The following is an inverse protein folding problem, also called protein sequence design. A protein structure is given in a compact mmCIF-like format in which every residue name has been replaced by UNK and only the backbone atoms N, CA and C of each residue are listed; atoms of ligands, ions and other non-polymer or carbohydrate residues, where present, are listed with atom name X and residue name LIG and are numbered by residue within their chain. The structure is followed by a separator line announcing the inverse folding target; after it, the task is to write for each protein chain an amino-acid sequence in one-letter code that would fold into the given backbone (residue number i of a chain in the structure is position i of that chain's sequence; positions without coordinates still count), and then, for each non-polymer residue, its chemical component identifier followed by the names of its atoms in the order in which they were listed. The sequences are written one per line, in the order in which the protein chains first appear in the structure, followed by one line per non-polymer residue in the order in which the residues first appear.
data_IF_998165295856
#
_entry.id   IF_998165295856
#
_cell.length_a   1.000
_cell.length_b   1.000
_cell.length_c   1.000
_cell.angle_alpha   90.00
_cell.angle_beta   90.00
_cell.angle_gamma   90.00
#
_symmetry.space_group_name_H-M   'P 1'
#
loop_
_entity.id
_entity.type
_entity.pdbx_description
1 polymer ?
#
# COMPACT_ATOMS: atom_id res chain seq x y z
N UNK A 1 -8.45 9.14 20.99
CA UNK A 1 -8.52 7.90 21.30
C UNK A 1 -6.80 7.71 21.44
N UNK A 2 -6.10 6.77 22.26
CA UNK A 2 -4.70 6.78 22.52
C UNK A 2 -4.00 4.93 21.87
N UNK A 3 -3.07 5.26 21.24
CA UNK A 3 -2.84 3.79 20.59
C UNK A 3 -1.00 3.98 21.07
N UNK A 4 -0.99 2.23 21.39
CA UNK A 4 0.38 2.19 21.60
C UNK A 4 0.99 1.95 20.07
N UNK A 5 2.10 2.34 19.17
CA UNK A 5 2.38 1.75 18.49
C UNK A 5 3.50 1.24 18.62
N UNK A 6 3.61 -0.13 18.48
CA UNK A 6 5.17 -1.07 17.96
C UNK A 6 5.43 -1.61 17.24
N UNK A 7 6.23 -2.25 16.88
CA UNK A 7 7.00 -2.89 15.60
C UNK A 7 6.99 -4.47 16.09
N UNK A 8 6.41 -5.20 14.78
CA UNK A 8 5.92 -6.43 14.31
C UNK A 8 7.23 -7.55 15.35
N UNK A 9 8.14 -6.99 15.09
CA UNK A 9 9.21 -7.86 15.83
C UNK A 9 9.08 -7.74 17.11
N UNK A 10 7.98 -6.46 18.24
CA UNK A 10 8.19 -6.71 19.49
C UNK A 10 6.57 -7.34 19.47
N UNK A 11 5.67 -6.90 18.76
CA UNK A 11 3.96 -7.69 18.35
C UNK A 11 4.87 -9.37 19.14
N UNK A 12 5.24 -9.72 18.01
CA UNK A 12 5.89 -11.41 17.76
C UNK A 12 6.39 -11.91 19.30
N UNK A 13 7.42 -11.46 19.65
CA UNK A 13 7.83 -11.49 21.17
C UNK A 13 6.95 -11.63 22.28
N UNK A 14 5.43 -10.26 22.00
CA UNK A 14 4.72 -10.48 23.00
C UNK A 14 3.36 -11.52 22.60
N UNK A 15 3.64 -12.29 22.21
CA UNK A 15 3.08 -13.56 21.67
C UNK A 15 1.68 -13.16 20.44
N UNK A 16 1.85 -12.09 19.57
CA UNK A 16 1.05 -11.82 18.68
C UNK A 16 1.55 -13.17 17.36
N UNK A 17 0.58 -13.62 16.88
CA UNK A 17 0.79 -14.09 15.63
C UNK A 17 0.78 -13.09 14.24
N UNK A 18 0.65 -13.97 12.95
CA UNK A 18 1.06 -13.25 11.65
C UNK A 18 -0.54 -13.23 11.15
N UNK A 19 -1.59 -13.83 11.60
CA UNK A 19 -2.87 -14.04 11.69
C UNK A 19 -3.51 -12.76 12.59
N UNK A 20 -2.90 -12.47 13.72
CA UNK A 20 -3.30 -11.31 14.73
C UNK A 20 -3.36 -10.22 13.89
N UNK A 21 -1.98 -9.86 13.08
CA UNK A 21 -1.63 -8.48 12.40
C UNK A 21 -1.72 -8.79 11.47
N UNK A 22 -2.68 -9.35 10.53
CA UNK A 22 -3.40 -9.48 9.04
C UNK A 22 -5.23 -9.12 9.33
N UNK A 23 -5.49 -7.77 9.01
CA UNK A 23 -6.35 -6.90 8.76
C UNK A 23 -7.40 -7.20 8.38
N UNK A 24 -7.29 -7.92 6.85
CA UNK A 24 -8.30 -8.39 6.09
C UNK A 24 -9.08 -7.08 5.69
N UNK A 25 -8.47 -5.93 5.15
CA UNK A 25 -9.02 -4.67 5.33
C UNK A 25 -9.26 -4.30 3.58
N UNK A 26 -9.03 -5.40 2.88
CA UNK A 26 -8.48 -4.85 1.61
C UNK A 26 -9.57 -5.54 0.56
N UNK A 27 -10.33 -4.74 -0.17
CA UNK A 27 -11.30 -5.83 -1.21
C UNK A 27 -10.47 -7.13 -1.75
N UNK A 28 -11.53 -8.10 -1.34
CA UNK A 28 -10.88 -9.90 -1.46
C UNK A 28 -10.31 -9.91 -3.09
N UNK A 29 -10.62 -9.20 -4.34
CA UNK A 29 -9.94 -9.28 -5.67
C UNK A 29 -8.73 -8.92 -5.46
N UNK A 30 -7.95 -7.75 -4.74
CA UNK A 30 -6.71 -7.40 -4.47
C UNK A 30 -5.91 -8.42 -3.95
N UNK A 31 -6.52 -9.47 -2.68
CA UNK A 31 -6.55 -9.89 -2.41
C UNK A 31 -5.46 -11.45 -2.88
N UNK A 32 -5.85 -11.44 -4.29
CA UNK A 32 -5.52 -12.55 -5.66
C UNK A 32 -4.35 -12.25 -6.02
N UNK A 33 -3.74 -11.09 -5.92
CA UNK A 33 -2.97 -10.29 -6.73
C UNK A 33 -1.62 -11.85 -6.48
N UNK A 34 -0.57 -12.04 -7.58
CA UNK A 34 0.28 -13.13 -7.23
C UNK A 34 1.39 -12.55 -6.45
N UNK A 35 2.14 -11.50 -6.89
CA UNK A 35 3.18 -11.18 -5.68
C UNK A 35 2.67 -10.79 -4.45
N UNK A 36 2.06 -10.23 -3.80
CA UNK A 36 1.25 -10.36 -2.56
C UNK A 36 1.21 -11.84 -2.15
N UNK A 37 0.27 -12.61 -2.42
CA UNK A 37 0.11 -13.68 -2.27
C UNK A 37 1.93 -14.56 -2.23
N UNK A 38 2.21 -14.59 -2.84
CA UNK A 38 3.84 -15.41 -3.11
C UNK A 38 4.83 -14.58 -1.40
N UNK A 39 5.00 -13.38 -1.54
CA UNK A 39 5.71 -13.01 -0.58
C UNK A 39 5.32 -12.20 1.25
N UNK A 40 3.85 -12.08 0.72
CA UNK A 40 3.35 -11.69 2.01
C UNK A 40 4.23 -12.26 3.38
N UNK A 41 3.93 -13.47 3.78
CA UNK A 41 4.94 -13.91 4.86
C UNK A 41 6.22 -13.92 4.69
N UNK A 42 7.17 -13.76 3.89
CA UNK A 42 8.44 -13.40 4.05
C UNK A 42 8.69 -12.25 3.97
N UNK A 43 7.51 -11.09 3.72
CA UNK A 43 8.06 -9.78 4.10
C UNK A 43 7.50 -9.43 5.57
N UNK A 44 6.57 -10.08 6.20
CA UNK A 44 6.13 -10.01 7.21
C UNK A 44 7.11 -10.53 8.38
N UNK A 45 7.52 -11.64 8.34
CA UNK A 45 8.73 -11.74 9.01
C UNK A 45 9.90 -11.17 9.22
N UNK A 46 10.83 -10.79 7.71
CA UNK A 46 11.45 -10.46 7.49
C UNK A 46 12.74 -9.25 7.82
N UNK A 47 10.88 -8.38 7.52
CA UNK A 47 11.10 -7.04 7.71
C UNK A 47 10.09 -6.73 8.96
N UNK A 48 9.86 -7.35 9.93
CA UNK A 48 9.42 -7.42 10.91
C UNK A 48 9.30 -6.27 11.91
N UNK A 49 10.81 -6.14 12.05
CA UNK A 49 11.53 -4.59 12.36
C UNK A 49 11.24 -3.18 11.91
N UNK A 50 10.75 -3.49 10.39
CA UNK A 50 10.40 -2.35 10.32
C UNK A 50 9.07 -1.69 10.37
N UNK A 51 7.87 -2.75 10.00
CA UNK A 51 7.12 -2.97 10.11
C UNK A 51 6.12 -2.03 11.57
N UNK A 52 5.15 -1.83 11.59
CA UNK A 52 4.46 -1.13 12.75
C UNK A 52 3.09 -1.85 13.35
N UNK A 53 2.57 -2.16 14.29
CA UNK A 53 1.07 -2.53 14.91
C UNK A 53 0.72 -1.20 15.64
N UNK A 54 -0.16 -0.55 15.56
CA UNK A 54 -1.32 0.05 16.50
C UNK A 54 -2.00 -0.60 17.64
N UNK A 55 -1.80 -0.55 18.32
CA UNK A 55 -3.16 -0.82 19.33
C UNK A 55 -3.56 -0.54 20.78
N UNK A 56 -4.91 -0.57 20.68
CA UNK A 56 -5.28 -0.07 21.83
C UNK A 56 -5.09 0.00 22.95
N UNK A 57 -5.86 0.86 23.72
CA UNK A 57 -5.80 0.77 25.44
C UNK A 57 -5.86 -1.18 25.76
N UNK A 58 -6.92 -1.50 25.26
CA UNK A 58 -7.54 -2.86 25.86
C UNK A 58 -6.19 -4.00 25.15
N UNK A 59 -5.42 -4.08 23.98
CA UNK A 59 -4.27 -4.66 23.61
C UNK A 59 -4.99 -4.97 22.40
N UNK A 60 -5.95 -4.64 21.75
CA UNK A 60 -6.55 -4.79 20.40
C UNK A 60 -5.94 -4.48 19.36
N UNK A 61 -5.65 -5.05 18.53
CA UNK A 61 -5.24 -4.63 16.71
C UNK A 61 -6.00 -3.15 16.42
N UNK A 62 -5.85 -2.08 16.15
CA UNK A 62 -6.66 -1.30 15.45
C UNK A 62 -6.01 -0.97 14.22
N UNK A 63 -4.68 -1.50 13.81
CA UNK A 63 -4.15 -0.82 12.83
C UNK A 63 -2.41 -1.65 12.70
N UNK A 64 -2.28 -1.92 11.29
CA UNK A 64 -0.92 -2.13 10.80
C UNK A 64 -0.45 -0.88 9.78
N UNK A 65 1.49 -0.98 10.04
CA UNK A 65 1.89 -0.33 8.82
C UNK A 65 3.05 -1.17 7.97
N UNK A 66 3.25 -1.41 7.36
CA UNK A 66 4.35 -2.36 6.62
C UNK A 66 5.24 -1.65 5.98
N UNK A 67 6.71 -2.39 5.57
CA UNK A 67 7.48 -1.43 4.83
C UNK A 67 8.64 -2.51 4.14
N UNK A 68 8.89 -2.45 2.71
CA UNK A 68 9.80 -3.06 2.01
C UNK A 68 11.09 -2.31 2.05
N UNK A 69 12.08 -2.57 2.53
CA UNK A 69 13.84 -2.02 2.22
C UNK A 69 13.72 -1.94 0.82
N UNK A 70 14.69 -1.01 -0.33
CA UNK A 70 15.18 -1.48 -1.25
C UNK A 70 16.41 -0.36 -0.87
N UNK A 71 17.05 -0.89 -2.10
CA UNK A 71 18.55 -0.12 -2.85
C UNK A 71 17.73 0.94 -4.07
N UNK A 72 17.92 2.40 -3.61
CA UNK A 72 17.66 3.20 -4.49
C UNK A 72 19.04 4.47 -5.06
N UNK A 73 19.36 4.25 -6.13
CA UNK A 73 20.13 4.90 -6.63
C UNK A 73 20.12 6.46 -6.46
N UNK A 74 18.94 7.19 -6.41
CA UNK A 74 18.22 8.63 -6.05
C UNK A 74 17.79 9.55 -7.20
N UNK A 75 17.70 8.66 -8.18
CA UNK A 75 16.89 8.97 -9.86
C UNK A 75 15.21 8.33 -9.50
N UNK A 76 14.41 9.26 -9.44
CA UNK A 76 12.93 9.13 -9.64
C UNK A 76 12.28 8.17 -11.06
N UNK A 77 13.48 8.32 -11.83
CA UNK A 77 13.07 7.27 -13.14
C UNK A 77 13.50 5.68 -12.75
N UNK A 78 13.88 5.15 -11.88
CA UNK A 78 14.29 3.94 -11.84
C UNK A 78 13.92 3.64 -10.37
N UNK A 79 12.72 4.54 -9.86
CA UNK A 79 11.85 3.51 -8.87
C UNK A 79 10.88 2.80 -9.26
N UNK A 80 10.86 1.65 -8.41
CA UNK A 80 10.11 0.78 -8.91
C UNK A 80 8.40 1.15 -9.39
N UNK A 81 8.10 0.56 -10.39
CA UNK A 81 7.24 0.58 -11.48
C UNK A 81 5.84 0.10 -10.59
N UNK A 82 5.41 0.50 -9.52
CA UNK A 82 4.66 0.69 -8.66
C UNK A 82 4.45 -0.61 -7.42
N UNK A 83 3.90 -0.87 -6.90
CA UNK A 83 3.46 -1.56 -5.33
C UNK A 83 3.94 -3.10 -6.18
N UNK A 84 4.11 -3.74 -6.77
CA UNK A 84 4.07 -5.22 -7.41
C UNK A 84 5.43 -5.14 -7.38
N UNK A 85 6.63 -4.07 -8.15
CA UNK A 85 7.56 -3.94 -8.51
C UNK A 85 8.83 -3.66 -7.23
N UNK A 86 8.04 -2.79 -6.21
CA UNK A 86 8.61 -2.64 -5.00
C UNK A 86 8.60 -3.74 -4.07
N UNK A 87 7.85 -4.71 -4.07
CA UNK A 87 7.75 -5.92 -3.22
C UNK A 87 9.17 -6.69 -3.97
N UNK A 88 9.15 -6.62 -5.25
CA UNK A 88 10.26 -8.02 -6.22
C UNK A 88 11.41 -7.38 -6.16
N UNK A 89 11.68 -5.77 -6.06
CA UNK A 89 12.84 -5.50 -5.58
C UNK A 89 13.50 -5.23 -4.53
N UNK A 90 12.80 -4.66 -3.17
CA UNK A 90 13.00 -5.46 -2.13
C UNK A 90 13.44 -6.62 -1.74
N UNK A 91 12.85 -7.64 -2.31
CA UNK A 91 13.27 -8.87 -2.00
C UNK A 91 14.70 -9.25 -2.84
N UNK A 92 14.41 -9.05 -4.19
CA UNK A 92 16.02 -9.17 -4.68
C UNK A 92 16.95 -8.13 -3.99
N UNK A 93 17.02 -6.97 -3.28
CA UNK A 93 18.19 -6.11 -3.10
C UNK A 93 17.93 -7.53 -1.46
N UNK A 94 17.36 -8.00 -1.06
CA UNK A 94 17.67 -8.26 0.60
C UNK A 94 18.02 -9.83 0.10
N UNK A 95 18.01 -10.49 -1.32
CA UNK A 95 18.55 -11.97 -1.11
C UNK A 95 20.31 -11.32 -1.45
N UNK A 96 20.33 -10.34 -2.33
CA UNK A 96 21.63 -9.57 -2.86
C UNK A 96 22.57 -9.48 -1.61
N UNK A 97 22.00 -9.12 -0.44
CA UNK A 97 22.83 -8.15 0.51
C UNK A 97 22.70 -6.95 0.53
N UNK A 98 21.98 -6.37 -0.36
CA UNK A 98 22.55 -4.53 -0.64
C UNK A 98 22.21 -3.97 0.74
N UNK A 99 23.02 -2.71 0.55
CA UNK A 99 22.38 -1.64 1.50
C UNK A 99 21.71 -0.95 1.13
N UNK A 100 20.45 -1.27 1.86
CA UNK A 100 19.03 -0.41 1.36
C UNK A 100 19.22 0.88 2.25
N UNK A 101 18.89 2.04 0.88
CA UNK A 101 18.80 3.61 1.46
C UNK A 101 17.05 4.38 2.07
N UNK A 102 16.24 3.21 1.11
CA UNK A 102 15.05 3.63 0.96
C UNK A 102 14.58 2.40 1.34
N UNK A 103 12.80 2.95 1.72
CA UNK A 103 11.84 2.15 1.49
C UNK A 103 10.40 2.25 1.24
N UNK A 104 9.77 1.22 0.87
CA UNK A 104 8.42 1.68 0.56
C UNK A 104 7.42 1.15 1.65
N UNK A 105 6.68 1.88 2.02
CA UNK A 105 5.20 1.85 2.50
C UNK A 105 4.45 1.26 1.89
N UNK A 106 4.70 -0.27 2.13
CA UNK A 106 3.39 -0.86 1.74
C UNK A 106 2.18 -1.10 1.78
N UNK A 107 1.72 -1.36 3.22
CA UNK A 107 0.54 -1.06 3.28
C UNK A 107 0.27 0.17 4.82
N UNK A 108 -0.75 0.75 5.04
CA UNK A 108 -1.04 1.06 6.41
C UNK A 108 -2.80 0.99 6.18
N UNK A 109 -2.98 0.02 7.28
CA UNK A 109 -4.47 -0.91 7.76
C UNK A 109 -4.94 -0.36 8.66
N UNK A 110 -5.67 -0.15 8.61
CA UNK A 110 -6.94 0.76 10.05
C UNK A 110 -8.42 -0.21 9.95
N UNK A 111 -8.66 -0.42 10.98
CA UNK A 111 -10.25 -1.64 11.20
C UNK A 111 -11.02 -0.64 11.13
N UNK A 112 -11.81 -0.70 10.40
CA UNK A 112 -12.96 0.25 10.21
C UNK A 112 -13.80 0.87 11.11
N UNK A 113 -13.77 0.39 12.61
CA UNK A 113 -13.82 0.81 14.18
C UNK A 113 -13.27 2.00 14.85
N UNK A 114 -11.74 2.17 14.02
CA UNK A 114 -10.71 3.24 14.23
C UNK A 114 -10.32 3.75 13.24
N UNK A 115 -11.69 4.13 12.12
CA UNK A 115 -11.05 4.88 10.96
C UNK A 115 -11.49 6.59 11.63
N UNK A 116 -11.22 7.38 11.06
CA UNK A 116 -11.45 9.09 11.23
C UNK A 116 -10.45 9.23 12.55
N UNK A 117 -9.77 8.85 13.37
CA UNK A 117 -9.18 8.82 14.48
C UNK A 117 -7.59 9.44 14.59
N UNK A 118 -7.43 9.92 13.25
CA UNK A 118 -6.17 10.19 12.99
C UNK A 118 -5.13 9.00 13.28
N UNK A 119 -5.41 8.15 13.09
CA UNK A 119 -4.41 6.86 13.49
C UNK A 119 -3.57 6.39 11.97
N UNK A 120 -3.91 7.04 11.09
CA UNK A 120 -3.16 6.83 9.48
C UNK A 120 -1.85 7.69 9.30
N UNK A 121 -1.87 9.28 10.19
CA UNK A 121 -0.58 10.12 10.71
C UNK A 121 -0.13 9.32 11.57
N UNK A 122 -0.60 8.47 12.51
CA UNK A 122 0.41 7.84 13.26
C UNK A 122 1.27 7.11 13.32
N UNK A 123 0.50 6.00 12.58
CA UNK A 123 1.22 4.94 11.84
C UNK A 123 2.25 5.45 10.58
N UNK A 124 1.89 6.17 9.99
CA UNK A 124 3.16 6.88 9.20
C UNK A 124 4.13 7.48 9.34
N UNK A 125 4.24 8.26 10.63
CA UNK A 125 4.95 8.75 11.78
C UNK A 125 5.89 7.55 11.80
N UNK A 126 5.36 6.63 12.86
CA UNK A 126 6.03 5.31 13.22
C UNK A 126 7.30 4.55 12.26
N UNK A 127 5.97 4.43 11.12
CA UNK A 127 7.00 3.73 9.70
C UNK A 127 8.51 4.64 9.57
N UNK A 128 8.27 6.25 8.99
CA UNK A 128 9.45 7.44 9.02
C UNK A 128 10.26 6.69 10.74
N UNK A 129 9.61 6.43 11.74
CA UNK A 129 10.95 6.20 12.97
C UNK A 129 11.60 5.32 12.49
N UNK A 130 11.00 4.13 12.09
CA UNK A 130 11.25 2.67 12.43
C UNK A 130 12.41 2.49 11.21
N UNK A 131 11.94 3.16 9.70
CA UNK A 131 12.98 3.68 8.50
C UNK A 131 14.39 3.93 8.77
N UNK A 132 14.09 5.61 9.65
CA UNK A 132 15.41 6.38 10.10
C UNK A 132 16.47 5.88 11.13
N UNK A 133 15.27 5.18 12.36
CA UNK A 133 16.59 3.63 12.90
C UNK A 133 17.30 2.87 12.48
N UNK A 134 17.12 2.43 11.21
CA UNK A 134 17.71 1.83 10.52
C UNK A 134 18.52 2.13 9.51
N UNK A 135 18.77 3.63 9.25
CA UNK A 135 19.59 4.30 8.29
C UNK A 135 18.53 4.32 6.84
N UNK A 136 17.39 4.29 7.03
CA UNK A 136 16.76 4.50 5.62
C UNK A 136 16.16 5.94 5.33
N UNK A 137 17.22 6.49 4.69
CA UNK A 137 16.59 8.19 4.03
C UNK A 137 15.99 8.69 3.66
N UNK A 138 14.97 7.45 2.78
CA UNK A 138 14.08 8.06 2.14
C UNK A 138 12.64 6.47 2.03
N UNK A 139 11.88 7.60 2.77
CA UNK A 139 10.10 6.82 2.30
C UNK A 139 9.56 6.97 1.76
N UNK A 140 8.98 5.68 0.42
CA UNK A 140 8.32 5.89 -0.60
C UNK A 140 7.12 5.63 0.10
N UNK A 141 5.54 6.12 -0.39
CA UNK A 141 4.67 5.57 -0.73
C UNK A 141 3.87 4.65 -2.16
N UNK A 142 3.91 4.12 -2.17
CA UNK A 142 2.53 3.82 -3.39
C UNK A 142 1.43 3.85 -2.98
N UNK A 143 0.75 5.00 -3.27
CA UNK A 143 -0.59 5.16 -2.86
C UNK A 143 -1.91 4.91 -3.30
N UNK A 144 -2.02 3.93 -3.05
CA UNK A 144 -3.77 3.47 -3.38
C UNK A 144 -5.00 4.70 -3.40
N UNK A 145 -5.54 5.59 -3.61
CA UNK A 145 -6.47 6.74 -3.36
C UNK A 145 -7.41 5.92 -2.57
N UNK A 146 -8.13 6.06 -1.11
CA UNK A 146 -9.21 5.57 -0.64
C UNK A 146 -10.74 6.04 -1.63
N UNK A 147 -10.34 6.94 -1.89
CA UNK A 147 -12.26 7.57 -2.31
C UNK A 147 -12.82 7.25 -4.52
N UNK A 148 -11.11 6.99 -5.11
CA UNK A 148 -10.99 6.79 -6.18
C UNK A 148 -12.43 5.75 -6.84
N UNK A 149 -12.19 4.66 -6.40
CA UNK A 149 -13.29 3.60 -6.53
C UNK A 149 -15.33 4.57 -6.99
N UNK A 150 -15.40 5.45 -6.45
CA UNK A 150 -16.25 6.15 -6.72
C UNK A 150 -16.33 7.10 -8.13
N UNK A 151 -15.48 7.02 -8.58
CA UNK A 151 -14.85 7.90 -10.06
C UNK A 151 -14.07 6.51 -10.77
N UNK A 152 -14.41 5.76 -10.98
CA UNK A 152 -13.45 4.44 -11.77
C UNK A 152 -13.40 5.14 -13.30
N UNK A 153 -13.62 5.38 -13.96
CA UNK A 153 -14.08 6.00 -15.22
C UNK A 153 -12.93 6.95 -15.82
N UNK A 154 -12.88 7.77 -14.62
CA UNK A 154 -11.62 9.29 -14.38
C UNK A 154 -10.58 8.03 -14.59
N UNK A 155 -9.58 9.11 -15.55
CA UNK A 155 -7.96 8.60 -14.94
C UNK A 155 -7.51 9.42 -13.70
N UNK A 156 -6.37 8.39 -13.15
CA UNK A 156 -5.79 9.03 -12.12
C UNK A 156 -5.33 10.53 -12.19
N UNK A 157 -4.95 11.20 -13.17
CA UNK A 157 -4.40 12.24 -13.21
C UNK A 157 -5.80 13.44 -12.88
N UNK A 158 -7.00 12.75 -13.09
CA UNK A 158 -8.02 14.07 -13.81
C UNK A 158 -8.65 13.58 -12.33
N UNK A 159 -8.54 12.90 -11.83
CA UNK A 159 -8.74 12.37 -10.21
C UNK A 159 -8.62 13.13 -9.35
N UNK A 160 -6.98 13.51 -9.33
CA UNK A 160 -5.99 14.35 -8.38
C UNK A 160 -5.89 15.63 -8.63
N UNK A 161 -6.76 15.78 -9.65
CA UNK A 161 -7.09 17.82 -9.99
C UNK A 161 -7.99 17.93 -9.08
N UNK A 162 -8.86 17.04 -8.26
CA UNK A 162 -10.16 17.26 -7.48
C UNK A 162 -9.59 17.86 -6.13
N UNK A 163 -9.43 19.32 -6.06
CA UNK A 163 -8.98 19.68 -4.59
C UNK A 163 -10.41 19.88 -4.27
N UNK A 164 -9.70 20.53 -2.46
CA UNK A 164 -10.89 20.79 -1.80
C UNK A 164 -10.77 22.67 -1.98
N UNK A 165 -11.24 23.31 -1.59
CA UNK A 165 -10.76 25.17 -0.91
C UNK A 165 -9.49 25.26 -0.64
N UNK A 166 -8.94 24.34 0.89
CA UNK A 166 -7.87 24.65 1.07
C UNK A 166 -6.38 24.14 0.22
N UNK A 167 -6.87 23.51 -0.57
CA UNK A 167 -5.55 23.44 -2.23
C UNK A 167 -5.45 22.24 -1.74
N UNK A 168 -5.65 21.12 -1.10
CA UNK A 168 -5.86 19.13 -0.52
C UNK A 168 -6.32 18.87 -1.46
N UNK A 169 -6.02 17.64 -2.06
CA UNK A 169 -6.72 16.76 -2.37
C UNK A 169 -7.98 16.60 -1.55
N UNK A 170 -9.16 15.96 -2.29
CA UNK A 170 -10.24 15.72 -2.03
C UNK A 170 -10.34 14.36 -1.38
N UNK A 171 -9.20 13.74 -2.19
CA UNK A 171 -9.15 12.02 -1.56
C UNK A 171 -8.32 12.03 -0.06
N UNK A 172 -9.15 11.66 1.04
CA UNK A 172 -8.69 11.44 2.45
C UNK A 172 -6.99 11.17 2.79
N UNK A 173 -6.58 9.63 1.20
CA UNK A 173 -5.82 8.91 1.93
C UNK A 173 -4.14 9.86 0.96
N UNK A 174 -4.36 10.60 -0.26
CA UNK A 174 -4.12 11.47 -0.57
C UNK A 174 -3.24 12.96 0.43
N UNK A 175 -4.59 13.37 0.74
CA UNK A 175 -4.00 14.39 1.74
C UNK A 175 -3.47 14.23 2.60
N UNK A 176 -3.66 12.82 3.50
CA UNK A 176 -2.69 12.82 4.88
C UNK A 176 -1.37 12.77 4.03
N UNK A 177 -1.06 12.53 2.51
CA UNK A 177 0.68 12.41 2.61
C UNK A 177 0.78 14.01 1.84
N UNK A 178 0.03 14.60 1.44
CA UNK A 178 -0.01 16.42 1.05
C UNK A 178 0.22 16.77 2.53
N UNK A 179 -0.21 16.71 3.13
CA UNK A 179 -0.26 17.25 5.07
C UNK A 179 0.96 16.60 5.53
N UNK A 180 1.49 15.68 5.75
CA UNK A 180 2.76 14.79 5.70
C UNK A 180 4.05 15.79 5.29
N UNK A 181 3.58 16.62 4.21
CA UNK A 181 5.11 16.98 3.51
C UNK A 181 5.73 16.43 2.81
N UNK A 182 4.74 15.38 1.85
CA UNK A 182 4.86 14.63 0.94
C UNK A 182 5.32 15.15 -0.52
N UNK A 183 6.34 14.88 -1.07
CA UNK A 183 6.48 15.05 -2.89
C UNK A 183 5.47 14.18 -3.50
N UNK A 184 4.94 14.41 -4.43
CA UNK A 184 4.32 13.49 -5.11
C UNK A 184 5.35 13.48 -6.59
N UNK A 185 5.62 11.82 -6.68
CA UNK A 185 6.46 12.08 -7.80
C UNK A 185 6.12 11.64 -9.36
N UNK A 186 5.14 10.05 -9.02
CA UNK A 186 4.56 10.09 -10.57
C UNK A 186 3.34 9.30 -10.34
N UNK A 187 2.20 9.05 -11.21
CA UNK A 187 1.28 8.06 -11.13
C UNK A 187 1.94 6.66 -11.74
N UNK A 188 1.77 5.50 -11.01
CA UNK A 188 1.79 4.49 -11.77
C UNK A 188 0.51 4.24 -12.14
N UNK A 189 0.41 3.65 -13.48
CA UNK A 189 -0.82 3.35 -14.22
C UNK A 189 -1.06 1.45 -14.04
N UNK A 190 0.00 0.78 -13.90
CA UNK A 190 -0.03 -0.24 -14.05
C UNK A 190 1.00 -0.89 -12.48
N UNK A 191 0.28 -0.74 -11.66
CA UNK A 191 0.78 -0.91 -10.12
C UNK A 191 0.83 -2.20 -9.60
N UNK A 192 -0.50 -2.60 -9.57
CA UNK A 192 -1.09 -3.78 -9.29
C UNK A 192 -1.49 -4.45 -10.38
N UNK A 193 -1.52 -5.91 -10.91
CA UNK A 193 -1.92 -6.59 -12.10
C UNK A 193 -2.15 -7.89 -11.50
N UNK A 194 -3.41 -8.06 -11.73
CA UNK A 194 -3.89 -8.85 -11.07
C UNK A 194 -5.53 -10.01 -12.65
N UNK A 195 -5.01 -11.00 -12.66
CA UNK A 195 -5.65 -11.54 -13.83
C UNK A 195 -6.57 -13.02 -13.02
N UNK A 196 -7.42 -13.38 -14.14
CA UNK A 196 -8.53 -14.70 -13.46
C UNK A 196 -9.02 -15.23 -14.44
N UNK A 197 -9.45 -15.69 -14.69
CA UNK A 197 -10.90 -16.46 -15.62
C UNK A 197 -12.18 -15.83 -15.25
N UNK A 198 -13.07 -15.33 -16.11
CA UNK A 198 -13.96 -15.15 -15.88
C UNK A 198 -15.06 -15.66 -14.46
N UNK A 199 -14.97 -16.94 -14.07
CA UNK A 199 -15.71 -17.32 -12.96
C UNK A 199 -15.07 -17.24 -11.98
N UNK A 200 -13.68 -17.32 -12.02
CA UNK A 200 -12.73 -16.36 -10.74
C UNK A 200 -12.83 -14.59 -10.68
N UNK A 201 -13.32 -13.81 -11.10
CA UNK A 201 -13.79 -12.48 -11.37
C UNK A 201 -15.75 -12.54 -10.71
N UNK A 202 -16.14 -13.09 -10.94
CA UNK A 202 -17.38 -13.70 -10.56
C UNK A 202 -17.80 -13.91 -9.10
N UNK A 203 -16.89 -14.87 -8.66
CA UNK A 203 -16.33 -15.15 -7.51
C UNK A 203 -15.58 -14.39 -6.81
N UNK A 204 -14.92 -13.19 -6.79
CA UNK A 204 -13.96 -12.11 -6.67
C UNK A 204 -15.24 -11.34 -6.56
N UNK A 205 -16.00 -10.66 -7.15
CA UNK A 205 -16.75 -9.55 -7.17
C UNK A 205 -18.11 -9.43 -6.80
N UNK A 206 -18.53 -10.66 -6.42
CA UNK A 206 -20.31 -11.31 -6.38
C UNK A 206 -21.17 -10.44 -8.17
N UNK A 207 -20.47 -10.55 -9.01
CA UNK A 207 -21.08 -9.42 -10.48
C UNK A 207 -21.12 -10.58 -11.20
N UNK A 208 -21.89 -10.16 -12.21
CA UNK A 208 -21.67 -11.62 -13.15
C UNK A 208 -21.47 -10.70 -14.88
N UNK A 209 -20.89 -11.59 -15.52
CA UNK A 209 -19.83 -10.83 -16.37
C UNK A 209 -20.57 -11.16 -17.77
N UNK A 210 -21.74 -10.78 -18.52
CA UNK A 210 -22.64 -11.72 -19.53
C UNK A 210 -21.74 -11.40 -20.98
N UNK A 211 -20.79 -10.24 -21.27
CA UNK A 211 -20.21 -9.66 -22.44
C UNK A 211 -18.88 -9.63 -22.02
N UNK A 212 -17.96 -8.90 -23.07
CA UNK A 212 -17.14 -8.85 -23.26
C UNK A 212 -16.94 -7.20 -22.81
N UNK A 213 -16.23 -6.68 -22.57
CA UNK A 213 -16.08 -5.11 -21.67
C UNK A 213 -15.21 -4.37 -20.54
N UNK A 214 -15.60 -2.99 -20.28
CA UNK A 214 -14.93 -2.85 -19.03
C UNK A 214 -16.29 -2.94 -17.77
N UNK A 215 -15.94 -3.02 -16.99
CA UNK A 215 -16.88 -3.06 -15.73
C UNK A 215 -16.66 -2.45 -14.60
N UNK A 216 -17.13 -1.46 -14.12
CA UNK A 216 -17.21 -1.36 -12.08
C UNK A 216 -16.94 -2.38 -11.57
N UNK A 217 -16.20 -2.49 -10.90
CA UNK A 217 -16.12 -3.80 -9.82
C UNK A 217 -16.22 -2.98 -8.45
N UNK A 218 -16.78 -3.26 -7.40
CA UNK A 218 -16.88 -2.97 -5.73
C UNK A 218 -14.99 -2.84 -5.06
N UNK A 219 -14.76 -2.06 -4.65
CA UNK A 219 -13.51 -1.72 -4.01
C UNK A 219 -12.50 -1.56 -5.43
N UNK A 220 -13.01 -1.77 -6.98
CA UNK A 220 -12.11 -1.01 -8.13
C UNK A 220 -11.71 0.07 -8.00
N UNK A 221 -10.37 0.71 -8.36
CA UNK A 221 -10.31 1.80 -8.75
C UNK A 221 -10.82 2.24 -10.27
N UNK A 222 -10.64 1.16 -11.05
CA UNK A 222 -10.23 1.60 -12.29
C UNK A 222 -11.55 0.34 -13.00
N UNK A 223 -11.94 0.07 -14.15
CA UNK A 223 -12.86 -0.61 -14.74
C UNK A 223 -11.77 -1.83 -14.62
N UNK A 224 -12.44 -3.34 -14.33
CA UNK A 224 -11.92 -4.85 -14.80
C UNK A 224 -12.14 -4.87 -16.53
N UNK A 225 -11.36 -5.27 -17.33
CA UNK A 225 -11.19 -5.33 -18.35
C UNK A 225 -11.54 -7.02 -18.45
N UNK A 226 -12.61 -7.43 -19.23
CA UNK A 226 -13.63 -8.87 -19.55
C UNK A 226 -13.23 -9.31 -20.90
N UNK A 227 -12.91 -10.23 -21.37
CA UNK A 227 -12.62 -10.84 -22.20
C UNK A 227 -12.95 -12.03 -22.66
N UNK A 228 -14.71 -12.40 -23.14
CA UNK A 228 -15.17 -13.52 -22.81
C UNK A 228 -14.77 -14.65 -24.38
N UNK A 229 -13.97 -14.40 -25.23
CA UNK A 229 -13.66 -15.07 -25.89
C UNK A 229 -12.46 -15.69 -25.56
N UNK A 230 -11.42 -15.04 -24.56
CA UNK A 230 -10.37 -15.65 -24.21
C UNK A 230 -10.38 -16.05 -22.43
N UNK A 231 -11.78 -16.14 -22.25
CA UNK A 231 -12.26 -16.24 -20.22
C UNK A 231 -10.89 -15.73 -19.92
N UNK A 232 -11.08 -14.41 -20.11
CA UNK A 232 -10.02 -13.85 -19.43
C UNK A 232 -10.66 -12.39 -18.74
N UNK A 233 -10.06 -12.30 -17.24
CA UNK A 233 -10.30 -10.61 -16.70
C UNK A 233 -9.26 -10.07 -16.62
N UNK A 234 -8.55 -9.22 -16.73
CA UNK A 234 -7.67 -8.21 -16.79
C UNK A 234 -7.83 -6.99 -15.80
N UNK A 235 -6.94 -6.61 -14.45
CA UNK A 235 -7.45 -5.79 -13.61
C UNK A 235 -6.11 -5.14 -13.51
N UNK A 236 -6.02 -3.49 -13.57
CA UNK A 236 -4.68 -2.73 -13.74
C UNK A 236 -4.61 -1.78 -12.86
N UNK A 237 -4.01 -2.01 -11.51
CA UNK A 237 -4.91 -0.54 -10.24
C UNK A 237 -3.62 0.35 -10.80
N UNK A 238 -3.75 1.70 -11.33
CA UNK A 238 -3.16 2.91 -10.72
C UNK A 238 -2.97 3.39 -9.33
N UNK A 239 -1.38 2.90 -9.21
CA UNK A 239 -1.38 4.13 -7.85
C UNK A 239 -0.58 5.75 -7.64
N UNK A 240 0.00 6.26 -6.52
CA UNK A 240 0.29 7.21 -6.63
C UNK A 240 1.72 7.04 -5.87
N UNK A 241 2.94 7.74 -6.34
CA UNK A 241 4.28 7.63 -5.47
C UNK A 241 4.54 8.58 -4.82
N UNK A 242 4.45 8.80 -3.52
CA UNK A 242 5.17 10.03 -2.78
C UNK A 242 6.03 9.55 -2.11
N UNK A 243 7.25 10.36 -1.74
CA UNK A 243 8.38 10.43 -1.33
C UNK A 243 8.34 11.45 -0.08
N UNK A 244 8.54 10.78 1.03
CA UNK A 244 8.77 11.27 2.24
C UNK A 244 10.15 11.26 2.42
N UNK A 245 10.91 12.19 3.33
CA UNK A 245 12.24 11.89 4.15
C UNK A 245 11.89 11.58 5.54
N UNK A 246 12.49 10.91 5.67
CA UNK A 246 13.13 10.27 6.87
C UNK A 246 13.89 11.48 8.09
N UNK A 247 13.89 11.37 9.13
CA UNK A 247 14.92 11.81 10.35
C UNK A 247 16.25 11.26 10.35
N UNK A 248 16.38 10.70 9.64
CA UNK A 248 17.81 9.42 9.49
C UNK A 248 18.79 10.73 9.19
N UNK A 249 19.95 10.64 10.07
CA UNK A 249 20.63 11.36 10.19
C UNK A 249 21.87 10.96 9.05
N UNK A 250 22.63 12.37 8.13
CA UNK A 250 22.53 11.57 6.51
C UNK A 250 24.15 11.43 6.96
N UNK A 251 24.70 10.52 7.16
CA UNK A 251 25.91 9.93 7.06
C UNK A 251 26.40 9.80 5.62
N UNK A 252 26.96 11.30 4.87
CA UNK A 252 27.61 11.34 3.91
C UNK A 252 28.83 11.10 3.89
#
# INVERSE_FOLDING_TARGET
MEFQLITFAQAFGEGFTEEDLDLDVWPFFLNQDPIGKEYYHFIVHEFSSFHCVALSKDRKVAGTGKMIPFDWDGENQTLPKGWDAAVLKGILDHNEGKRCNAASAWSIEILPEFRGSGLSHQILSELKKNAASRNILHLFACVRPNQKEKFPFLSMEEYLERKREDGFSEDPWIRVHEKAGAKRIRIEENSMYIRGTIRQWEEWTGLQFLNSGEFKIPGGLVPVRIDRDSDLGEYKEPNVWFHHKTDAPNYG
#
